data_IF_350881694099
#
_entry.id   IF_350881694099
#
_cell.length_a   1.000
_cell.length_b   1.000
_cell.length_c   1.000
_cell.angle_alpha   90.00
_cell.angle_beta   90.00
_cell.angle_gamma   90.00
#
_symmetry.space_group_name_H-M   'P 1'
#
loop_
_entity.id
_entity.type
_entity.pdbx_description
1 polymer ?
#
# COMPACT_ATOMS: atom_id res chain seq x y z
N UNK A 1 41.19 -8.86 32.95
CA UNK A 1 41.07 -9.71 34.32
C UNK A 1 40.04 -8.42 35.07
N UNK A 2 38.73 -9.60 34.98
CA UNK A 2 37.36 -9.00 36.08
C UNK A 2 36.84 -7.68 36.57
N UNK A 3 35.83 -7.34 35.64
CA UNK A 3 35.16 -6.89 36.47
C UNK A 3 34.02 -7.46 37.16
N UNK A 4 33.72 -6.94 38.67
CA UNK A 4 32.75 -8.02 39.66
C UNK A 4 31.74 -7.38 39.53
N UNK A 5 30.99 -8.19 39.85
CA UNK A 5 29.77 -8.71 40.10
C UNK A 5 28.75 -8.13 41.14
N UNK A 6 27.74 -7.61 41.28
CA UNK A 6 26.74 -7.49 42.03
C UNK A 6 25.46 -8.55 42.17
N UNK A 7 25.55 -9.38 43.07
CA UNK A 7 24.36 -9.57 42.55
C UNK A 7 23.21 -9.62 43.52
N UNK A 8 21.68 -9.37 43.55
CA UNK A 8 21.14 -9.48 44.65
C UNK A 8 19.96 -10.27 44.38
N UNK A 9 20.16 -11.26 45.82
CA UNK A 9 19.35 -12.75 45.56
C UNK A 9 17.83 -12.37 46.40
N UNK A 10 16.55 -12.80 45.39
CA UNK A 10 15.62 -13.60 46.44
C UNK A 10 14.98 -13.29 47.32
N UNK A 11 13.61 -12.87 47.18
CA UNK A 11 12.79 -13.29 48.53
C UNK A 11 11.57 -14.15 47.74
N UNK A 12 11.60 -15.31 47.63
CA UNK A 12 10.26 -16.17 47.75
C UNK A 12 8.84 -15.33 48.25
N UNK A 13 7.93 -15.73 47.84
CA UNK A 13 6.45 -16.12 48.06
C UNK A 13 5.98 -16.72 47.13
N UNK A 14 5.03 -18.00 47.56
CA UNK A 14 4.73 -19.07 46.60
C UNK A 14 3.19 -19.14 47.23
N UNK A 15 2.17 -19.79 45.87
CA UNK A 15 1.16 -20.28 45.81
C UNK A 15 -0.59 -19.76 46.56
N UNK A 16 -1.28 -19.83 45.53
CA UNK A 16 -1.91 -21.01 44.72
C UNK A 16 -2.36 -20.55 43.20
N UNK A 17 -2.55 -21.01 42.61
CA UNK A 17 -3.06 -21.76 40.79
C UNK A 17 -4.58 -22.21 41.27
N UNK A 18 -5.98 -21.47 41.23
CA UNK A 18 -7.29 -22.16 41.14
C UNK A 18 -7.48 -22.04 39.55
N UNK A 19 -7.46 -22.71 39.33
CA UNK A 19 -8.45 -22.84 37.06
C UNK A 19 -10.03 -22.73 38.03
N UNK A 20 -10.63 -21.96 37.29
CA UNK A 20 -12.03 -22.00 36.52
C UNK A 20 -12.50 -21.06 35.69
N UNK A 21 -12.93 -21.58 34.48
CA UNK A 21 -14.79 -21.19 33.67
C UNK A 21 -14.16 -20.02 33.21
N UNK A 22 -13.68 -20.04 32.00
CA UNK A 22 -14.55 -18.61 30.77
C UNK A 22 -15.92 -18.99 30.48
N UNK A 23 -16.82 -18.41 30.86
CA UNK A 23 -18.13 -18.54 30.25
C UNK A 23 -17.85 -17.49 29.35
N UNK A 24 -17.54 -17.62 27.79
CA UNK A 24 -17.72 -16.63 27.06
C UNK A 24 -18.78 -16.66 26.32
N UNK A 25 -19.53 -15.21 26.25
CA UNK A 25 -20.55 -15.14 25.87
C UNK A 25 -20.09 -14.16 24.50
N UNK A 26 -20.24 -15.20 23.17
CA UNK A 26 -19.86 -14.92 21.71
C UNK A 26 -21.54 -13.20 21.26
N UNK A 27 -20.90 -12.47 21.61
CA UNK A 27 -22.03 -11.46 20.53
C UNK A 27 -21.74 -11.23 19.30
N UNK A 28 -22.58 -12.09 18.68
CA UNK A 28 -22.83 -12.34 17.27
C UNK A 28 -23.67 -11.00 16.63
N UNK A 29 -23.27 -10.36 16.01
CA UNK A 29 -23.81 -8.85 15.14
C UNK A 29 -24.23 -9.54 14.24
N UNK A 30 -25.60 -9.33 13.42
CA UNK A 30 -26.32 -9.83 12.71
C UNK A 30 -27.19 -8.83 12.39
N UNK A 31 -26.50 -8.08 11.26
CA UNK A 31 -27.44 -7.53 10.58
C UNK A 31 -27.72 -7.97 9.50
N UNK A 32 -29.65 -8.08 10.12
CA UNK A 32 -30.83 -7.86 9.32
C UNK A 32 -32.17 -7.94 9.85
N UNK A 33 -32.45 -7.14 9.38
CA UNK A 33 -34.10 -6.67 9.84
C UNK A 33 -35.15 -7.79 9.76
N UNK A 34 -36.04 -7.61 10.76
CA UNK A 34 -37.52 -8.31 10.69
C UNK A 34 -37.25 -9.91 12.03
N UNK A 35 -37.40 -9.22 13.07
CA UNK A 35 -38.75 -10.53 14.10
C UNK A 35 -39.03 -9.91 15.32
N UNK A 36 -39.63 -9.20 15.76
CA UNK A 36 -40.18 -9.31 17.25
C UNK A 36 -40.38 -10.59 18.06
N UNK A 37 -39.92 -11.10 18.51
CA UNK A 37 -41.13 -12.06 20.21
C UNK A 37 -39.98 -11.77 21.34
N UNK A 38 -40.83 -12.34 21.97
CA UNK A 38 -41.14 -12.21 23.65
C UNK A 38 -40.23 -12.64 24.64
N UNK A 39 -40.31 -12.01 25.51
CA UNK A 39 -39.55 -12.42 26.78
C UNK A 39 -40.52 -12.89 27.83
N UNK A 40 -40.44 -14.00 28.76
CA UNK A 40 -41.63 -14.30 29.74
C UNK A 40 -40.86 -13.91 31.24
N UNK A 41 -41.29 -13.34 32.21
CA UNK A 41 -40.79 -13.04 33.29
C UNK A 41 -40.57 -13.81 34.47
N UNK A 42 -39.39 -13.23 35.04
CA UNK A 42 -39.67 -13.65 36.42
C UNK A 42 -38.50 -12.50 37.03
N UNK A 43 -38.79 -12.16 37.75
CA UNK A 43 -38.45 -11.25 39.15
C UNK A 43 -39.07 -10.77 39.92
N UNK A 44 -38.72 -11.07 41.31
CA UNK A 44 -39.35 -10.08 42.52
C UNK A 44 -38.36 -9.19 43.02
N UNK A 45 -38.72 -7.89 42.75
CA UNK A 45 -38.93 -7.06 43.25
C UNK A 45 -37.58 -6.63 44.78
N UNK A 46 -36.70 -5.56 44.64
CA UNK A 46 -36.97 -4.62 45.29
C UNK A 46 -36.49 -3.15 45.27
N UNK A 47 -36.94 -1.91 45.06
CA UNK A 47 -36.70 -0.96 44.62
C UNK A 47 -35.96 -0.29 46.04
N UNK A 48 -35.58 1.46 45.09
CA UNK A 48 -35.16 1.67 44.40
C UNK A 48 -33.38 3.08 44.49
N UNK A 49 -33.68 4.52 43.76
CA UNK A 49 -32.43 4.48 43.24
C UNK A 49 -31.39 6.02 43.76
N UNK A 50 -30.18 6.19 42.97
CA UNK A 50 -30.56 7.67 42.73
C UNK A 50 -29.63 7.93 41.37
N UNK A 51 -29.96 8.67 40.36
CA UNK A 51 -29.60 9.93 39.51
C UNK A 51 -29.17 9.52 38.34
N UNK A 52 -29.50 9.35 37.33
CA UNK A 52 -28.90 10.18 35.68
C UNK A 52 -29.32 11.75 35.78
N UNK A 53 -27.77 12.17 34.89
CA UNK A 53 -27.46 12.97 34.49
C UNK A 53 -26.56 12.50 33.23
N UNK A 54 -27.47 12.93 32.07
CA UNK A 54 -26.96 13.22 30.41
C UNK A 54 -27.02 14.81 30.31
N UNK A 55 -25.89 15.10 29.99
CA UNK A 55 -26.47 16.62 28.64
C UNK A 55 -24.58 16.90 28.83
N UNK A 56 -24.01 16.26 27.20
CA UNK A 56 -23.38 16.79 26.37
C UNK A 56 -24.59 17.63 25.35
N UNK A 57 -24.14 19.01 25.45
CA UNK A 57 -24.23 19.72 24.29
C UNK A 57 -23.23 20.58 23.71
N UNK A 58 -22.95 20.11 22.82
CA UNK A 58 -21.96 21.23 21.91
C UNK A 58 -22.41 21.95 21.02
N UNK A 59 -22.48 23.53 21.14
CA UNK A 59 -22.82 24.50 20.72
C UNK A 59 -21.87 25.01 20.55
N UNK A 60 -21.29 25.55 19.08
CA UNK A 60 -20.62 26.15 18.42
C UNK A 60 -20.70 27.76 19.12
N UNK A 61 -19.44 28.23 19.54
CA UNK A 61 -19.35 29.84 19.74
C UNK A 61 -18.98 30.80 18.48
N UNK A 62 -19.67 31.79 18.53
CA UNK A 62 -19.44 32.65 17.66
C UNK A 62 -18.33 33.46 18.84
N UNK A 63 -17.55 34.16 17.74
CA UNK A 63 -16.35 35.23 18.47
C UNK A 63 -16.90 37.10 19.08
N UNK A 64 -16.32 37.10 19.63
CA UNK A 64 -15.72 38.64 19.62
C UNK A 64 -15.28 39.29 20.81
N UNK A 65 -14.07 39.53 21.23
CA UNK A 65 -13.17 40.36 21.69
C UNK A 65 -13.32 40.79 22.81
N UNK A 66 -11.82 40.62 23.75
CA UNK A 66 -11.23 41.67 24.24
C UNK A 66 -10.68 41.43 25.53
N UNK A 67 -9.15 42.29 25.18
CA UNK A 67 -7.96 41.92 25.92
C UNK A 67 -7.83 42.00 27.53
N UNK A 68 -6.83 42.00 28.35
CA UNK A 68 -6.14 42.01 29.12
C UNK A 68 -4.75 41.28 29.07
N UNK A 69 -3.84 41.15 29.88
CA UNK A 69 -2.38 41.37 29.46
C UNK A 69 -1.78 40.29 31.04
N UNK A 70 -0.83 39.55 30.09
CA UNK A 70 0.54 39.28 30.67
C UNK A 70 0.48 38.51 32.21
N UNK A 71 0.75 37.26 32.26
CA UNK A 71 2.20 36.76 32.77
C UNK A 71 2.63 35.03 32.65
N UNK A 72 4.04 35.57 32.81
CA UNK A 72 4.87 33.85 32.07
C UNK A 72 4.67 32.85 33.60
N UNK A 73 4.55 31.62 32.91
CA UNK A 73 5.10 30.05 33.74
C UNK A 73 5.37 28.96 33.13
N UNK A 74 6.58 28.66 32.97
CA UNK A 74 6.54 26.85 32.57
C UNK A 74 5.69 26.25 32.88
N UNK A 75 4.79 25.15 32.61
CA UNK A 75 5.97 23.95 32.88
C UNK A 75 5.26 23.01 32.12
N UNK A 76 6.12 21.85 31.84
CA UNK A 76 6.26 20.01 32.53
C UNK A 76 5.71 19.37 31.45
N UNK A 77 6.87 18.70 30.74
CA UNK A 77 6.60 17.55 29.86
C UNK A 77 6.05 16.14 30.28
N UNK A 78 4.73 16.30 29.88
CA UNK A 78 4.02 15.17 30.69
C UNK A 78 4.00 14.14 29.53
N UNK A 79 4.78 13.00 29.30
CA UNK A 79 4.97 11.52 28.29
C UNK A 79 3.67 11.19 28.27
N UNK A 80 2.69 11.66 27.03
CA UNK A 80 1.44 10.49 27.13
C UNK A 80 1.73 9.09 26.41
N UNK A 81 1.59 7.98 26.81
CA UNK A 81 1.62 6.76 26.52
C UNK A 81 0.06 7.07 25.72
N UNK A 82 0.75 6.51 24.48
CA UNK A 82 -0.74 6.50 23.39
C UNK A 82 -1.50 5.11 23.65
N UNK A 83 -2.57 5.33 23.43
CA UNK A 83 -3.74 4.65 24.22
C UNK A 83 -4.47 4.04 22.46
N UNK A 84 -4.90 2.90 22.38
CA UNK A 84 -5.12 2.12 20.75
C UNK A 84 -6.38 2.56 19.73
N UNK A 85 -6.79 3.60 20.85
CA UNK A 85 -8.42 3.88 20.08
C UNK A 85 -8.24 4.76 18.63
N UNK A 86 -6.96 5.76 18.83
CA UNK A 86 -7.30 6.76 17.78
C UNK A 86 -7.07 5.66 15.99
N UNK A 87 -6.99 4.75 16.23
CA UNK A 87 -6.41 4.04 15.04
C UNK A 87 -7.61 3.66 14.17
N UNK A 88 -8.71 3.77 14.49
CA UNK A 88 -10.08 3.08 13.59
C UNK A 88 -10.73 4.14 13.38
N UNK A 89 -10.18 5.52 13.99
CA UNK A 89 -11.23 6.79 13.15
C UNK A 89 -10.73 6.62 11.89
N UNK A 90 -9.40 6.67 11.51
CA UNK A 90 -8.75 7.36 9.92
C UNK A 90 -9.14 6.14 9.07
N UNK A 91 -9.12 4.66 9.27
CA UNK A 91 -9.55 3.78 8.63
C UNK A 91 -11.26 3.92 7.72
N UNK A 92 -12.38 5.06 9.03
CA UNK A 92 -13.38 4.85 8.14
C UNK A 92 -13.49 6.07 7.27
N UNK A 93 -12.23 7.39 7.50
CA UNK A 93 -12.48 8.20 6.30
C UNK A 93 -12.16 8.09 5.10
N UNK A 94 -11.08 7.22 4.92
CA UNK A 94 -10.45 7.03 4.04
C UNK A 94 -11.71 5.55 2.89
N UNK A 95 -12.24 4.99 3.33
CA UNK A 95 -12.93 3.68 3.13
C UNK A 95 -14.35 4.90 2.50
N UNK A 96 -14.57 6.25 3.23
CA UNK A 96 -15.94 6.88 3.14
C UNK A 96 -15.75 7.72 1.65
N UNK A 97 -14.54 8.08 1.50
CA UNK A 97 -13.95 9.31 0.44
C UNK A 97 -13.78 7.96 -0.83
N UNK A 98 -13.75 6.51 -0.59
CA UNK A 98 -14.33 5.36 -1.88
C UNK A 98 -15.28 5.17 -1.80
N UNK A 99 -15.92 5.45 -1.17
CA UNK A 99 -17.55 4.98 -1.13
C UNK A 99 -18.49 6.27 -2.15
N UNK A 100 -17.62 7.66 -1.96
CA UNK A 100 -18.02 8.68 -2.24
C UNK A 100 -17.82 9.25 -3.70
N UNK A 101 -17.11 7.90 -3.95
CA UNK A 101 -16.10 8.59 -5.55
C UNK A 101 -17.62 7.25 -6.85
N UNK A 102 -18.60 6.88 -6.00
CA UNK A 102 -18.82 6.11 -7.13
C UNK A 102 -20.33 6.04 -8.26
N UNK A 103 -20.04 7.24 -8.78
CA UNK A 103 -20.83 7.63 -9.55
C UNK A 103 -20.46 8.41 -11.12
N UNK A 104 -19.04 8.29 -10.92
CA UNK A 104 -18.33 8.36 -12.62
C UNK A 104 -18.45 6.96 -13.27
N UNK A 105 -18.52 6.74 -14.74
CA UNK A 105 -18.25 5.83 -14.96
C UNK A 105 -17.02 5.45 -15.08
N UNK A 106 -16.90 4.37 -14.74
CA UNK A 106 -15.40 3.61 -14.75
C UNK A 106 -15.01 3.50 -15.68
N UNK A 107 -13.44 3.87 -16.15
CA UNK A 107 -12.83 4.30 -16.95
C UNK A 107 -11.87 3.15 -17.44
N UNK A 108 -11.96 2.45 -18.41
CA UNK A 108 -11.04 1.71 -18.84
C UNK A 108 -10.12 1.27 -19.62
N UNK A 109 -8.84 1.09 -19.88
CA UNK A 109 -7.61 0.57 -21.07
C UNK A 109 -7.73 -0.69 -21.15
N UNK A 110 -7.05 -0.69 -21.80
CA UNK A 110 -6.13 -2.87 -22.51
C UNK A 110 -5.18 -2.45 -21.80
N UNK A 111 -4.96 -3.91 -21.68
CA UNK A 111 -3.75 -4.53 -20.60
C UNK A 111 -2.44 -4.81 -21.26
N UNK A 112 -1.75 -3.63 -20.52
CA UNK A 112 -0.19 -3.69 -20.81
C UNK A 112 0.09 -4.99 -20.97
N UNK A 113 0.63 -5.61 -21.90
CA UNK A 113 1.65 -7.08 -22.18
C UNK A 113 2.49 -6.70 -21.31
N UNK A 114 3.17 -7.76 -19.88
CA UNK A 114 4.42 -7.82 -19.70
C UNK A 114 5.40 -7.81 -20.72
N UNK A 115 6.40 -7.25 -21.77
CA UNK A 115 6.99 -7.27 -22.43
C UNK A 115 7.87 -6.22 -22.32
N UNK A 116 9.23 -6.74 -21.53
CA UNK A 116 10.27 -6.07 -22.50
C UNK A 116 10.31 -4.66 -22.99
N UNK A 117 10.53 -5.20 -24.66
CA UNK A 117 10.43 -4.53 -25.57
C UNK A 117 9.44 -3.43 -25.44
N UNK A 118 8.03 -3.77 -25.28
CA UNK A 118 6.78 -2.83 -25.52
C UNK A 118 6.63 -2.04 -24.00
N UNK A 119 7.49 -2.71 -23.24
CA UNK A 119 7.78 -1.86 -21.66
C UNK A 119 8.80 -0.24 -21.96
N UNK A 120 9.68 -0.58 -22.22
CA UNK A 120 10.99 0.42 -22.33
C UNK A 120 10.90 1.25 -23.80
N UNK A 121 9.86 0.95 -25.06
CA UNK A 121 9.47 1.79 -25.87
C UNK A 121 8.48 2.82 -25.08
N UNK A 122 7.75 2.30 -24.16
CA UNK A 122 6.58 3.37 -23.70
C UNK A 122 7.00 4.02 -22.59
N UNK A 123 7.78 3.52 -21.95
CA UNK A 123 8.33 4.52 -21.02
C UNK A 123 9.23 5.40 -21.67
N UNK A 124 9.68 4.98 -23.02
CA UNK A 124 10.53 5.98 -23.53
C UNK A 124 9.69 7.28 -24.00
N UNK A 125 8.48 6.90 -24.17
CA UNK A 125 7.40 8.06 -24.90
C UNK A 125 6.96 8.54 -23.75
N UNK A 126 7.14 8.39 -22.36
CA UNK A 126 6.98 8.64 -21.43
C UNK A 126 7.91 9.86 -20.96
N UNK A 127 8.80 10.12 -21.27
CA UNK A 127 9.95 10.76 -21.30
C UNK A 127 11.22 10.05 -20.86
N UNK A 128 11.38 8.57 -20.22
CA UNK A 128 12.21 8.04 -19.09
C UNK A 128 13.80 8.02 -20.10
N UNK A 129 14.61 8.31 -19.98
CA UNK A 129 15.79 7.88 -21.10
C UNK A 129 16.34 5.98 -20.58
N UNK A 130 16.26 5.84 -21.48
CA UNK A 130 16.44 4.05 -21.55
C UNK A 130 17.76 3.98 -22.06
N UNK A 131 19.00 4.84 -22.24
CA UNK A 131 20.18 4.85 -22.57
C UNK A 131 20.90 3.57 -21.46
N UNK A 132 20.92 4.37 -20.29
CA UNK A 132 21.66 3.42 -19.10
C UNK A 132 20.78 2.47 -18.52
N UNK A 133 19.31 2.74 -18.44
CA UNK A 133 18.95 1.80 -17.81
C UNK A 133 17.52 1.42 -18.34
N UNK A 134 17.31 -0.48 -18.12
CA UNK A 134 15.89 -0.28 -19.33
C UNK A 134 15.08 -1.82 -18.58
N UNK A 135 14.39 -2.39 -18.60
CA UNK A 135 13.43 -3.45 -17.75
C UNK A 135 14.01 -4.64 -19.13
N UNK A 136 14.49 -5.70 -18.37
CA UNK A 136 15.15 -6.61 -18.94
C UNK A 136 14.14 -7.98 -17.97
N UNK A 137 14.16 -8.74 -18.67
CA UNK A 137 13.29 -10.58 -18.34
C UNK A 137 13.92 -10.91 -16.99
N UNK A 138 13.40 -11.11 -16.03
CA UNK A 138 13.93 -12.13 -15.19
C UNK A 138 13.59 -13.57 -15.15
N UNK A 139 14.65 -14.20 -15.32
CA UNK A 139 13.72 -15.75 -15.80
C UNK A 139 13.27 -16.47 -15.16
N UNK A 140 14.26 -16.44 -13.63
CA UNK A 140 13.90 -17.12 -12.51
C UNK A 140 13.86 -16.30 -11.60
N UNK A 141 13.21 -17.34 -9.78
CA UNK A 141 13.56 -16.44 -9.08
C UNK A 141 15.13 -17.02 -7.88
N UNK A 142 15.95 -17.87 -8.68
CA UNK A 142 16.95 -18.80 -8.50
C UNK A 142 17.81 -17.92 -8.51
N UNK A 143 19.13 -18.17 -7.81
CA UNK A 143 20.26 -17.36 -8.06
C UNK A 143 20.77 -16.90 -9.31
N UNK A 144 21.46 -18.12 -9.79
CA UNK A 144 21.76 -18.30 -11.22
C UNK A 144 21.18 -17.17 -12.45
N UNK A 145 19.74 -17.14 -12.63
CA UNK A 145 19.20 -16.22 -13.58
C UNK A 145 19.32 -14.57 -12.91
N UNK A 146 19.50 -14.57 -11.30
CA UNK A 146 19.50 -13.36 -10.69
C UNK A 146 20.76 -12.93 -11.20
N UNK A 147 21.83 -13.77 -11.47
CA UNK A 147 23.31 -13.20 -11.20
C UNK A 147 23.41 -12.49 -12.67
N UNK A 148 22.04 -13.11 -13.94
CA UNK A 148 22.22 -12.63 -14.84
C UNK A 148 21.71 -11.03 -15.47
N UNK A 149 21.61 -10.86 -14.62
CA UNK A 149 20.70 -9.33 -14.42
C UNK A 149 21.76 -8.20 -14.21
N UNK A 150 22.02 -7.46 -15.11
CA UNK A 150 22.82 -6.35 -14.72
C UNK A 150 22.83 -5.63 -13.12
N UNK A 151 23.44 -5.28 -12.78
CA UNK A 151 23.37 -4.87 -11.28
C UNK A 151 24.22 -3.28 -11.14
N UNK A 152 23.41 -2.70 -9.82
CA UNK A 152 22.39 -2.77 -9.45
C UNK A 152 20.79 -2.35 -10.00
N UNK A 153 20.12 -3.18 -10.38
CA UNK A 153 18.61 -2.86 -10.65
C UNK A 153 18.01 -1.93 -9.83
N UNK A 154 17.32 -1.20 -10.10
CA UNK A 154 16.37 0.10 -9.73
C UNK A 154 15.42 -0.44 -9.00
N UNK A 155 14.63 -1.38 -9.81
CA UNK A 155 13.31 -0.85 -9.25
C UNK A 155 12.84 -3.19 -10.20
N UNK A 156 11.86 -3.79 -9.74
CA UNK A 156 11.24 -4.56 -9.80
C UNK A 156 10.08 -4.90 -10.27
N UNK A 157 9.29 -5.38 -11.51
CA UNK A 157 7.64 -5.34 -11.44
C UNK A 157 7.42 -7.09 -11.70
N UNK A 158 6.72 -7.15 -10.94
CA UNK A 158 5.88 -8.33 -11.34
C UNK A 158 4.26 -8.34 -11.99
N UNK A 159 4.20 -9.60 -12.70
CA UNK A 159 2.79 -9.60 -13.44
C UNK A 159 2.51 -11.12 -12.56
N UNK A 160 0.99 -10.79 -11.80
CA UNK A 160 0.85 -12.24 -10.88
C UNK A 160 -0.83 -12.03 -11.57
N UNK A 161 -1.11 -13.80 -11.33
CA UNK A 161 -2.26 -14.05 -11.10
C UNK A 161 -3.93 -13.55 -9.82
N UNK A 162 -4.74 -13.65 -10.72
CA UNK A 162 -5.57 -13.17 -9.54
C UNK A 162 -6.36 -13.71 -9.16
N UNK A 163 -6.01 -15.07 -8.95
CA UNK A 163 -6.90 -16.45 -8.28
C UNK A 163 -7.15 -16.46 -6.94
N UNK A 164 -8.39 -16.90 -6.54
CA UNK A 164 -8.88 -17.08 -5.50
C UNK A 164 -8.14 -17.21 -4.22
N UNK A 165 -6.97 -17.95 -4.51
CA UNK A 165 -6.45 -18.38 -3.41
C UNK A 165 -5.23 -17.10 -3.36
N UNK A 166 -5.09 -16.26 -3.94
CA UNK A 166 -4.02 -14.99 -4.25
C UNK A 166 -4.98 -13.63 -3.18
N UNK A 167 -6.01 -14.03 -3.81
CA UNK A 167 -7.26 -12.84 -3.34
C UNK A 167 -7.75 -13.01 -1.69
N UNK A 168 -7.78 -14.11 -1.66
CA UNK A 168 -7.82 -14.72 0.03
C UNK A 168 -6.89 -14.98 0.88
N UNK A 169 -5.32 -15.30 0.44
CA UNK A 169 -4.44 -15.01 1.14
C UNK A 169 -4.42 -14.51 2.52
N UNK A 170 -4.04 -14.56 3.86
CA UNK A 170 -3.87 -13.76 4.75
C UNK A 170 -3.02 -12.43 4.20
N UNK A 171 -3.84 -11.46 4.07
CA UNK A 171 -2.94 -10.00 3.97
C UNK A 171 -1.79 -10.04 5.30
N UNK A 172 -1.16 -10.21 5.57
CA UNK A 172 0.12 -10.29 6.05
C UNK A 172 0.86 -9.03 6.46
N UNK A 173 0.09 -7.93 5.57
CA UNK A 173 0.95 -6.85 4.24
C UNK A 173 1.50 -5.82 6.06
N UNK A 174 2.47 -5.88 6.03
CA UNK A 174 2.87 -4.64 7.04
C UNK A 174 2.65 -3.83 6.12
N UNK A 175 1.34 -2.86 6.77
CA UNK A 175 1.25 -1.60 5.20
C UNK A 175 2.14 -0.41 6.37
N UNK A 176 3.04 0.22 5.60
CA UNK A 176 3.76 0.91 6.14
C UNK A 176 3.48 2.02 6.95
N UNK A 177 4.13 2.47 7.93
CA UNK A 177 3.87 3.46 8.80
C UNK A 177 3.94 4.69 7.97
N UNK A 178 2.87 5.63 8.30
CA UNK A 178 2.70 7.31 7.96
C UNK A 178 4.64 7.89 7.84
N UNK A 179 5.62 7.74 8.73
CA UNK A 179 6.36 8.16 8.72
C UNK A 179 7.27 7.73 7.35
N UNK A 180 6.94 6.37 7.20
CA UNK A 180 7.63 5.52 5.75
C UNK A 180 7.10 5.65 4.54
N UNK A 181 5.63 5.83 4.75
CA UNK A 181 4.85 6.77 3.53
C UNK A 181 5.45 7.75 2.94
N UNK A 182 5.43 8.56 4.06
CA UNK A 182 5.69 9.79 3.52
C UNK A 182 7.14 10.64 2.06
N UNK A 183 7.99 9.20 2.68
CA UNK A 183 9.57 9.32 1.47
C UNK A 183 8.62 8.36 0.47
N UNK A 184 7.96 7.28 0.01
CA UNK A 184 7.41 6.87 -0.95
C UNK A 184 6.55 7.31 -1.73
N UNK A 185 6.84 7.45 -3.24
CA UNK A 185 5.59 7.53 -4.45
C UNK A 185 4.94 6.81 -4.58
N UNK A 186 3.56 7.14 -4.07
CA UNK A 186 2.37 6.10 -3.93
C UNK A 186 1.24 6.40 -4.93
N UNK A 187 0.52 5.36 -5.84
CA UNK A 187 -0.83 6.13 -6.14
C UNK A 187 -1.85 5.08 -6.28
N UNK A 188 -2.77 5.30 -6.15
CA UNK A 188 -4.34 4.35 -6.32
C UNK A 188 -4.31 4.15 -7.69
N UNK A 189 -4.71 2.76 -7.99
CA UNK A 189 -5.25 2.48 -9.02
C UNK A 189 -6.97 2.63 -9.16
N UNK A 190 -7.48 3.40 -10.13
CA UNK A 190 -8.73 3.56 -10.10
C UNK A 190 -9.55 3.43 -11.42
N UNK A 191 -8.52 3.60 -12.55
CA UNK A 191 -8.82 3.16 -13.93
C UNK A 191 -8.82 1.60 -14.07
N UNK A 192 -9.29 1.10 -14.70
CA UNK A 192 -9.56 -0.08 -15.32
C UNK A 192 -8.59 -0.70 -15.88
N UNK A 193 -8.00 -1.70 -15.41
CA UNK A 193 -6.63 -2.60 -16.50
C UNK A 193 -5.21 -1.72 -16.99
N UNK A 194 -5.35 -0.30 -16.01
CA UNK A 194 -4.18 0.53 -15.68
C UNK A 194 -3.32 -0.23 -15.22
N UNK A 195 -2.84 -1.24 -14.46
CA UNK A 195 -2.15 -1.37 -13.80
C UNK A 195 -0.34 -1.84 -14.16
N UNK A 196 -0.47 -1.87 -15.41
CA UNK A 196 1.14 -1.86 -16.03
C UNK A 196 1.30 -0.26 -16.12
N UNK A 197 1.09 0.49 -16.10
CA UNK A 197 0.87 1.94 -15.97
C UNK A 197 1.79 2.81 -14.59
N UNK A 198 0.63 2.20 -13.87
CA UNK A 198 0.43 2.07 -12.60
C UNK A 198 1.90 1.65 -11.96
N UNK A 199 1.94 0.27 -12.08
CA UNK A 199 3.20 -0.49 -11.77
C UNK A 199 4.43 0.31 -12.15
N UNK A 200 4.61 0.13 -13.45
CA UNK A 200 5.97 1.60 -14.26
C UNK A 200 6.07 3.01 -13.43
N UNK A 201 4.75 3.30 -13.11
CA UNK A 201 5.04 5.14 -12.26
C UNK A 201 5.22 4.59 -10.78
N UNK A 202 5.69 3.42 -10.02
CA UNK A 202 5.72 3.10 -8.86
C UNK A 202 7.02 2.96 -8.61
N UNK A 203 7.81 2.05 -9.94
CA UNK A 203 8.97 1.65 -10.45
C UNK A 203 9.60 2.84 -10.46
N UNK A 204 9.44 3.88 -11.26
CA UNK A 204 10.02 4.62 -12.20
C UNK A 204 10.36 6.03 -11.33
N UNK A 205 9.45 6.59 -10.52
CA UNK A 205 9.40 7.90 -9.63
C UNK A 205 9.76 7.34 -7.97
N UNK A 206 10.00 5.79 -7.85
CA UNK A 206 10.67 5.75 -6.59
C UNK A 206 12.17 4.59 -7.16
N UNK A 207 12.65 5.17 -8.20
CA UNK A 207 13.89 4.68 -8.76
C UNK A 207 15.08 5.71 -7.93
N UNK A 208 16.10 5.04 -7.88
CA UNK A 208 17.49 6.30 -7.20
C UNK A 208 17.46 7.57 -7.98
N UNK A 209 17.95 9.04 -6.96
CA UNK A 209 18.07 10.27 -8.16
C UNK A 209 18.68 10.27 -9.19
N UNK A 210 19.88 9.67 -9.63
CA UNK A 210 20.37 9.80 -10.71
C UNK A 210 18.95 9.20 -12.05
N UNK A 211 18.27 8.44 -11.78
CA UNK A 211 17.37 7.73 -12.49
C UNK A 211 16.62 8.45 -12.59
N UNK A 212 15.78 9.65 -11.53
CA UNK A 212 14.75 10.37 -11.75
C UNK A 212 14.86 11.47 -12.81
N UNK A 213 16.20 11.62 -13.04
CA UNK A 213 16.29 12.72 -14.30
C UNK A 213 15.61 12.52 -15.46
N UNK A 214 14.43 12.91 -15.70
CA UNK A 214 13.92 12.30 -16.99
C UNK A 214 13.99 13.55 -17.68
N UNK A 215 13.70 13.34 -19.27
CA UNK A 215 14.15 14.22 -20.07
C UNK A 215 13.37 16.14 -19.74
N UNK A 216 13.62 16.82 -20.78
CA UNK A 216 13.02 17.98 -20.26
C UNK A 216 11.66 17.84 -20.94
N UNK A 217 10.51 18.31 -20.70
CA UNK A 217 9.19 18.41 -21.08
C UNK A 217 8.66 16.74 -21.16
N UNK A 218 9.72 15.93 -20.71
CA UNK A 218 8.79 14.67 -20.66
C UNK A 218 7.49 14.66 -19.92
N UNK A 219 6.51 13.61 -20.13
CA UNK A 219 5.37 13.67 -19.51
C UNK A 219 5.56 13.31 -17.96
N UNK A 220 6.28 11.96 -17.47
CA UNK A 220 6.42 12.03 -16.43
C UNK A 220 7.09 12.62 -15.04
N UNK A 221 7.53 13.68 -15.78
CA UNK A 221 8.34 14.85 -15.16
C UNK A 221 7.61 15.76 -14.75
N UNK A 222 6.81 16.20 -15.62
CA UNK A 222 4.97 17.03 -15.64
C UNK A 222 4.36 15.82 -14.50
N UNK A 223 4.28 14.77 -14.41
CA UNK A 223 3.45 14.49 -13.34
C UNK A 223 3.78 14.22 -12.47
N UNK A 224 5.30 13.89 -12.25
CA UNK A 224 5.82 13.52 -10.79
C UNK A 224 5.63 15.12 -10.04
N UNK A 225 5.83 16.51 -10.53
CA UNK A 225 5.72 17.53 -10.50
C UNK A 225 4.65 17.93 -9.54
N UNK A 226 3.33 17.81 -10.67
CA UNK A 226 1.97 18.05 -10.33
C UNK A 226 1.36 16.92 -9.15
N UNK A 227 2.03 15.71 -8.71
CA UNK A 227 1.42 14.65 -8.13
C UNK A 227 3.13 14.78 -6.96
N UNK A 228 3.58 15.12 -6.41
CA UNK A 228 4.24 15.47 -5.52
C UNK A 228 4.11 13.93 -4.18
N UNK A 229 5.37 13.46 -3.54
CA UNK A 229 4.82 12.87 -2.46
C UNK A 229 3.78 13.43 -1.57
N UNK A 230 3.77 14.20 -1.22
CA UNK A 230 3.15 14.76 0.08
C UNK A 230 1.24 14.80 -0.90
N UNK A 231 1.08 14.40 -1.81
CA UNK A 231 0.07 14.56 -2.86
C UNK A 231 -0.61 13.21 -2.18
N UNK A 232 -1.99 13.51 -1.98
CA UNK A 232 -2.46 11.67 -1.51
C UNK A 232 -2.54 10.90 -2.78
N UNK A 233 -2.43 9.50 -2.59
CA UNK A 233 -2.69 8.38 -3.74
C UNK A 233 -4.06 8.39 -4.42
N UNK A 234 -5.02 8.86 -3.89
CA UNK A 234 -6.45 9.17 -4.76
C UNK A 234 -6.31 10.44 -5.59
N UNK A 235 -5.52 11.70 -4.98
CA UNK A 235 -5.96 12.99 -5.58
C UNK A 235 -4.85 12.53 -7.01
N UNK A 236 -3.53 11.96 -6.48
CA UNK A 236 -3.11 11.24 -7.63
C UNK A 236 -3.32 10.74 -8.22
N UNK A 237 -4.14 9.34 -8.65
CA UNK A 237 -5.33 8.56 -9.30
C UNK A 237 -6.05 9.60 -10.26
N UNK A 238 -6.67 10.49 -9.44
CA UNK A 238 -7.66 11.13 -9.89
C UNK A 238 -7.12 12.96 -11.17
N UNK A 239 -5.82 12.87 -10.88
CA UNK A 239 -5.12 13.67 -11.75
C UNK A 239 -4.67 12.84 -13.01
N UNK A 240 -4.45 11.64 -12.82
CA UNK A 240 -4.47 10.10 -14.02
C UNK A 240 -5.14 10.36 -14.63
N UNK A 241 -6.91 10.04 -14.04
CA UNK A 241 -7.89 10.00 -14.90
C UNK A 241 -8.01 10.89 -15.85
N UNK A 242 -8.16 12.08 -15.70
CA UNK A 242 -8.12 13.80 -16.37
C UNK A 242 -7.04 13.50 -17.30
N UNK A 243 -6.14 12.76 -17.66
CA UNK A 243 -5.03 12.99 -18.27
C UNK A 243 -5.03 12.03 -19.50
N UNK A 244 -5.66 12.61 -20.59
CA UNK A 244 -5.84 12.37 -21.94
C UNK A 244 -4.60 11.94 -22.72
N UNK A 245 -3.30 12.78 -22.46
CA UNK A 245 -1.97 12.22 -23.12
C UNK A 245 -1.36 11.15 -22.31
N UNK A 246 -1.25 10.41 -20.81
CA UNK A 246 -1.18 9.70 -20.64
C UNK A 246 -2.19 8.31 -21.58
N UNK A 247 -3.50 8.31 -21.53
CA UNK A 247 -4.23 7.49 -21.95
C UNK A 247 -3.96 7.41 -23.72
N UNK A 248 -3.52 7.98 -24.31
CA UNK A 248 -3.00 7.38 -25.38
C UNK A 248 -1.94 7.54 -25.61
N UNK A 249 -0.68 7.77 -24.66
CA UNK A 249 0.28 7.27 -24.87
C UNK A 249 0.27 5.40 -24.14
N UNK A 250 -0.60 4.99 -23.51
CA UNK A 250 -0.90 3.62 -22.98
C UNK A 250 -1.65 2.98 -24.51
N UNK A 251 -2.89 3.96 -24.96
CA UNK A 251 -3.32 3.13 -25.77
C UNK A 251 -2.39 2.53 -27.17
N UNK A 252 -1.55 3.68 -27.61
CA UNK A 252 -0.46 3.35 -28.39
C UNK A 252 0.54 2.11 -28.10
N UNK A 253 0.85 2.23 -26.72
CA UNK A 253 1.69 1.23 -26.48
C UNK A 253 0.97 -0.14 -26.55
N UNK A 254 -0.25 -0.68 -26.10
CA UNK A 254 -1.19 -1.45 -26.06
C UNK A 254 -1.44 -1.97 -27.93
N UNK A 255 -1.39 -1.07 -28.58
CA UNK A 255 -1.98 -1.30 -30.53
C UNK A 255 -0.18 -1.17 -30.62
N UNK A 256 0.67 -0.91 -30.73
CA UNK A 256 1.96 -1.61 -31.03
C UNK A 256 1.97 -3.06 -31.90
N UNK A 257 3.11 -2.65 -32.65
CA UNK A 257 3.10 -4.73 -33.07
C UNK A 257 4.14 -5.04 -32.29
N UNK A 258 5.08 -4.55 -31.01
CA UNK A 258 5.75 -5.05 -30.00
C UNK A 258 4.75 -5.83 -28.84
N UNK A 259 3.49 -5.47 -29.47
CA UNK A 259 2.19 -6.18 -28.45
C UNK A 259 2.38 -7.86 -29.34
N UNK A 260 3.01 -8.84 -28.35
CA UNK A 260 3.34 -10.43 -28.93
C UNK A 260 1.33 -10.83 -29.24
N UNK A 261 1.00 -10.94 -28.47
CA UNK A 261 -0.27 -11.49 -28.11
C UNK A 261 -1.19 -10.64 -28.61
N UNK A 262 -1.61 -9.63 -29.20
CA UNK A 262 -2.84 -8.50 -29.10
C UNK A 262 -3.21 -8.43 -28.21
N UNK A 263 -3.85 -6.90 -28.29
CA UNK A 263 -4.44 -6.52 -26.98
C UNK A 263 -5.67 -7.16 -26.64
N UNK A 264 -6.47 -7.60 -27.03
CA UNK A 264 -7.67 -8.45 -27.10
C UNK A 264 -8.87 -7.47 -27.30
N UNK A 265 -9.84 -7.97 -26.81
CA UNK A 265 -11.03 -6.89 -26.61
C UNK A 265 -11.19 -5.95 -24.93
N UNK A 266 -11.29 -4.64 -25.15
CA UNK A 266 -11.52 -3.69 -24.05
C UNK A 266 -12.44 -4.56 -23.06
N UNK A 267 -13.40 -5.85 -22.98
CA UNK A 267 -14.18 -5.77 -21.78
C UNK A 267 -13.87 -7.08 -21.79
N UNK A 268 -12.41 -7.48 -21.95
CA UNK A 268 -11.93 -8.77 -21.78
C UNK A 268 -11.52 -8.73 -20.10
N UNK A 269 -12.23 -10.30 -19.00
CA UNK A 269 -11.52 -10.51 -17.87
C UNK A 269 -10.43 -10.35 -18.10
N UNK A 270 -9.73 -9.34 -17.56
CA UNK A 270 -8.18 -9.46 -17.09
C UNK A 270 -8.31 -10.33 -15.87
N UNK A 271 -6.96 -11.29 -15.88
CA UNK A 271 -7.31 -12.13 -14.28
C UNK A 271 -5.72 -12.09 -14.13
N UNK A 272 -4.75 -11.14 -14.31
CA UNK A 272 -3.53 -10.78 -13.72
C UNK A 272 -3.20 -9.14 -13.91
N UNK A 273 -2.42 -9.03 -12.68
CA UNK A 273 -2.10 -7.78 -12.38
C UNK A 273 -0.92 -7.26 -12.17
N UNK A 274 -0.18 -6.35 -12.16
CA UNK A 274 0.93 -5.66 -12.19
C UNK A 274 1.15 -5.07 -10.88
N UNK A 275 2.68 -5.48 -9.76
CA UNK A 275 2.99 -4.71 -8.80
C UNK A 275 4.45 -4.15 -8.78
N UNK A 276 4.85 -3.34 -8.45
CA UNK A 276 5.95 -2.86 -8.52
C UNK A 276 7.25 -3.42 -7.47
N UNK A 277 8.04 -3.69 -6.95
CA UNK A 277 8.81 -4.04 -5.82
C UNK A 277 10.49 -2.84 -6.00
N UNK A 278 10.36 -2.23 -5.05
CA UNK A 278 11.20 -0.99 -4.63
C UNK A 278 11.87 -0.85 -4.11
N UNK A 279 13.20 -0.15 -3.55
CA UNK A 279 14.11 0.07 -2.55
C UNK A 279 13.86 1.64 -1.96
N UNK A 280 13.47 2.20 -1.23
CA UNK A 280 13.55 3.65 -0.66
C UNK A 280 13.74 3.72 0.46
N UNK A 281 14.95 4.58 0.59
CA UNK A 281 15.47 4.39 2.61
C UNK A 281 15.82 3.22 2.93
N UNK A 282 16.55 2.28 2.09
CA UNK A 282 17.17 1.10 2.45
C UNK A 282 16.06 0.16 3.01
N UNK A 283 14.84 0.61 2.41
CA UNK A 283 13.28 -0.67 2.77
C UNK A 283 12.88 -1.21 1.79
N UNK A 284 12.08 -2.24 1.81
CA UNK A 284 11.91 -3.13 0.37
C UNK A 284 10.18 -2.83 0.84
N UNK A 285 9.96 -2.16 -0.35
CA UNK A 285 8.22 -2.09 -0.57
C UNK A 285 7.89 -2.66 -1.74
N UNK A 286 6.34 -3.35 -1.25
CA UNK A 286 5.80 -3.52 -2.66
C UNK A 286 4.63 -2.43 -3.00
N UNK A 287 4.30 -2.05 -3.69
CA UNK A 287 3.59 -1.07 -4.76
C UNK A 287 2.49 -1.52 -5.71
N UNK A 288 0.92 -1.81 -5.01
CA UNK A 288 0.15 -2.31 -5.51
C UNK A 288 -1.00 -1.18 -5.51
N UNK A 289 -1.24 -0.68 -6.33
CA UNK A 289 -2.27 0.66 -6.68
C UNK A 289 -4.06 -0.09 -6.04
N UNK A 290 -4.20 -1.18 -6.09
CA UNK A 290 -5.01 -1.65 -5.32
C UNK A 290 -5.34 -1.62 -3.66
N UNK A 291 -3.93 -1.73 -3.01
CA UNK A 291 -3.74 -1.74 -1.67
C UNK A 291 -4.22 -0.37 -0.94
N UNK A 292 -4.27 -0.41 0.61
CA UNK A 292 -4.63 0.54 1.24
C UNK A 292 -3.39 1.78 1.12
N UNK A 293 -2.11 1.11 1.05
CA UNK A 293 -0.54 2.13 0.78
C UNK A 293 0.17 1.19 0.94
N UNK A 294 1.63 1.51 -0.12
CA UNK A 294 2.74 0.61 0.10
C UNK A 294 2.98 -0.47 1.34
N UNK A 295 3.64 -1.75 1.03
CA UNK A 295 3.41 -2.55 2.10
C UNK A 295 4.99 -2.86 2.20
N UNK A 296 5.64 -3.00 3.42
CA UNK A 296 6.79 -3.01 3.84
C UNK A 296 6.97 -4.73 4.11
N UNK A 297 8.30 -5.17 3.11
CA UNK A 297 8.71 -6.13 3.52
C UNK A 297 10.13 -6.55 3.70
N UNK A 298 10.72 -5.11 4.72
CA UNK A 298 11.89 -5.54 5.69
C UNK A 298 13.18 -4.58 4.96
N UNK A 299 14.24 -4.81 5.77
CA UNK A 299 15.55 -3.91 4.97
C UNK A 299 15.73 -4.37 3.80
N UNK A 300 16.18 -3.29 2.75
CA UNK A 300 17.11 -4.01 1.53
C UNK A 300 17.65 -3.11 1.00
N UNK A 301 18.81 -2.77 -0.18
CA UNK A 301 19.85 -2.13 -0.48
C UNK A 301 19.52 -2.17 -1.92
N UNK A 302 19.54 -1.02 -2.71
CA UNK A 302 20.04 -1.09 -3.88
C UNK A 302 20.61 -2.26 -4.71
N UNK A 303 22.06 -2.65 -4.13
CA UNK A 303 22.71 -4.16 -4.10
C UNK A 303 21.93 -5.19 -4.26
N UNK A 304 21.19 -5.25 -3.28
CA UNK A 304 20.26 -6.71 -2.90
C UNK A 304 18.60 -6.52 -3.26
N UNK A 305 18.22 -5.50 -3.73
CA UNK A 305 16.87 -5.52 -4.50
C UNK A 305 16.39 -6.15 -5.28
N UNK A 306 16.80 -7.32 -6.24
CA UNK A 306 16.27 -8.09 -7.01
C UNK A 306 16.71 -9.18 -6.18
N UNK A 307 17.30 -9.57 -5.17
CA UNK A 307 17.58 -10.98 -4.66
C UNK A 307 16.47 -10.64 -3.77
N UNK A 308 15.90 -9.72 -2.93
CA UNK A 308 15.18 -9.60 -1.74
C UNK A 308 14.02 -9.48 -2.83
N UNK A 309 13.37 -8.99 -3.92
CA UNK A 309 12.35 -9.00 -4.34
C UNK A 309 11.67 -10.20 -4.77
N UNK A 310 12.81 -10.94 -5.30
CA UNK A 310 13.08 -12.22 -5.68
C UNK A 310 12.27 -13.32 -4.39
N UNK A 311 12.98 -12.91 -3.11
CA UNK A 311 12.11 -13.53 -2.01
C UNK A 311 10.58 -13.29 -1.94
N UNK A 312 10.28 -11.97 -2.29
CA UNK A 312 9.14 -11.59 -1.87
C UNK A 312 7.81 -12.33 -3.17
N UNK A 313 8.62 -12.00 -4.03
CA UNK A 313 7.99 -12.48 -5.67
C UNK A 313 7.82 -14.73 -5.15
N UNK A 314 8.84 -15.06 -4.53
CA UNK A 314 8.50 -16.28 -4.55
C UNK A 314 7.42 -16.99 -3.01
N UNK A 315 7.04 -15.88 -2.17
CA UNK A 315 5.66 -15.98 -0.99
C UNK A 315 4.61 -15.99 -2.48
N UNK A 316 4.46 -14.98 -3.37
CA UNK A 316 3.58 -15.36 -4.15
C UNK A 316 2.98 -16.23 -5.07
N UNK A 317 4.48 -16.99 -5.66
CA UNK A 317 4.25 -18.18 -5.90
C UNK A 317 4.05 -19.70 -4.77
N UNK A 318 4.06 -19.34 -4.11
CA UNK A 318 4.12 -20.35 -3.10
C UNK A 318 2.98 -20.67 -2.31
N UNK A 319 2.33 -19.90 -2.36
CA UNK A 319 0.30 -19.32 -1.97
C UNK A 319 -0.51 -20.19 -3.43
N UNK A 320 0.60 -20.32 -4.70
CA UNK A 320 -0.34 -20.83 -5.62
C UNK A 320 0.44 -21.83 -6.60
N UNK A 321 1.11 -23.14 -6.54
CA UNK A 321 2.57 -23.50 -6.51
C UNK A 321 2.20 -24.02 -8.02
N UNK A 322 1.11 -24.19 -8.61
CA UNK A 322 0.27 -24.86 -9.55
C UNK A 322 0.02 -23.39 -11.01
N UNK A 323 0.11 -22.15 -10.72
CA UNK A 323 -0.01 -21.39 -11.33
C UNK A 323 1.13 -20.99 -11.75
N UNK A 324 1.64 -20.88 -13.26
CA UNK A 324 2.83 -20.44 -14.23
C UNK A 324 2.10 -19.01 -14.51
N UNK A 325 1.52 -18.37 -14.62
CA UNK A 325 0.93 -17.11 -15.27
C UNK A 325 1.74 -16.31 -14.66
N UNK A 326 2.92 -16.11 -14.01
CA UNK A 326 3.80 -14.92 -13.96
C UNK A 326 4.89 -14.72 -14.64
N UNK A 327 5.21 -13.52 -14.62
CA UNK A 327 6.18 -12.58 -15.34
C UNK A 327 7.23 -11.38 -14.16
N UNK A 328 8.36 -11.81 -14.51
CA UNK A 328 9.38 -10.45 -13.51
C UNK A 328 10.00 -9.68 -14.51
N UNK A 329 10.04 -8.44 -14.41
CA UNK A 329 11.09 -7.72 -15.02
C UNK A 329 11.80 -7.05 -14.30
N UNK A 330 13.11 -6.49 -14.20
CA UNK A 330 13.94 -5.94 -13.53
C UNK A 330 14.04 -4.57 -14.20
N UNK A 331 14.16 -3.42 -13.84
CA UNK A 331 14.48 -2.08 -14.36
C UNK A 331 16.19 -2.23 -13.99
N UNK A 332 17.17 -2.35 -14.66
CA UNK A 332 18.45 -2.95 -14.35
C UNK A 332 19.56 -1.97 -15.91
N UNK A 333 20.61 -1.76 -14.78
CA UNK A 333 21.84 -1.45 -16.60
C UNK A 333 21.43 -1.69 -17.95
N UNK A 334 21.74 -1.09 -19.01
CA UNK A 334 21.58 -1.66 -20.06
C UNK A 334 22.85 -2.02 -20.41
N UNK A 335 22.81 -3.54 -21.14
CA UNK A 335 23.90 -4.04 -21.50
C UNK A 335 24.13 -3.19 -22.67
N UNK A 336 25.88 -3.28 -23.11
CA UNK A 336 26.19 -2.36 -24.28
C UNK A 336 26.82 -3.35 -25.10
#
# INVERSE_FOLDING_TARGET
KKQAHTELLLLRNTIPYIPHEETGTILAISNDKHRVASYNTNVPSSSPPPSLVLLISCIFAVGNGFHTEAESTEPFIVSQTHHPQHRHILTMADAAQDAAASTKTKQKWFPLESNPSLINNYIQKLGFDTSLYEFVDVFSTEDWAIDMIPQPAAAVLMLYPLTQTQLSAPLDDTIATKEMEDKVWFIKQRIGNACGTIGLLHALLNAPEPLQIFQQESWIKTFADDCPIPLSPIAKAERLEQDSKIANLHDAATSSSENATGRGNIDDKVETHFIAVVCVDDKLYELDGRKAGPVYHGPTSQATLLKDACKVIKTFMARDPNEMRFTITALAPKQG
#
